data_IF_671345382775
#
_entry.id   IF_671345382775
#
_cell.length_a   1.000
_cell.length_b   1.000
_cell.length_c   1.000
_cell.angle_alpha   90.00
_cell.angle_beta   90.00
_cell.angle_gamma   90.00
#
_symmetry.space_group_name_H-M   'P 1'
#
loop_
_entity.id
_entity.type
_entity.pdbx_description
1 polymer ?
#
# COMPACT_ATOMS: atom_id res chain seq x y z
N UNK A 1 -4.57 19.34 -3.02
CA UNK A 1 -5.65 18.66 -3.62
C UNK A 1 -5.56 16.95 -3.28
N UNK A 2 -6.49 16.53 -3.12
CA UNK A 2 -6.77 15.38 -2.41
C UNK A 2 -6.97 13.89 -4.02
N UNK A 3 -6.68 12.92 -3.80
CA UNK A 3 -7.05 11.74 -3.94
C UNK A 3 -7.13 10.41 -3.91
N UNK A 4 -7.90 9.29 -4.11
CA UNK A 4 -8.42 8.28 -3.45
C UNK A 4 -8.29 7.07 -4.46
N UNK A 5 -7.20 6.33 -3.99
CA UNK A 5 -7.39 4.97 -4.49
C UNK A 5 -7.61 3.90 -4.17
N UNK A 6 -8.87 3.19 -4.61
CA UNK A 6 -9.12 1.93 -3.72
C UNK A 6 -7.90 0.32 -4.61
N UNK A 7 -7.70 -0.17 -3.85
CA UNK A 7 -7.03 -1.76 -4.12
C UNK A 7 -7.72 -2.84 -4.33
N UNK A 8 -9.13 -2.95 -3.80
CA UNK A 8 -10.07 -4.12 -3.53
C UNK A 8 -9.81 -4.74 -2.61
N UNK A 9 -9.87 -5.88 -2.32
CA UNK A 9 -10.03 -7.15 -1.17
C UNK A 9 -8.51 -7.59 -0.94
N UNK A 10 -7.59 -7.19 0.13
CA UNK A 10 -6.57 -7.71 0.74
C UNK A 10 -6.76 -8.68 1.98
N UNK A 11 -5.78 -9.68 1.75
CA UNK A 11 -5.66 -10.90 3.08
C UNK A 11 -4.76 -10.14 3.76
N UNK A 12 -5.06 -9.98 5.38
CA UNK A 12 -4.48 -10.26 6.12
C UNK A 12 -3.16 -10.59 6.78
N UNK A 13 -1.98 -9.24 7.45
CA UNK A 13 -0.77 -9.94 7.35
C UNK A 13 0.14 -10.31 6.37
N UNK A 14 -0.58 -9.75 4.81
CA UNK A 14 -0.01 -9.94 3.68
C UNK A 14 0.69 -8.41 3.46
N UNK A 15 1.96 -8.56 2.43
CA UNK A 15 2.74 -7.45 1.83
C UNK A 15 1.97 -7.31 0.62
N UNK A 16 1.56 -6.10 -0.14
CA UNK A 16 0.96 -5.84 -1.23
C UNK A 16 1.82 -5.06 -1.74
N UNK A 17 2.37 -4.65 -3.06
CA UNK A 17 3.24 -3.53 -4.25
C UNK A 17 2.01 -3.15 -4.71
N UNK A 18 1.64 -1.76 -4.64
CA UNK A 18 0.59 -1.52 -5.48
C UNK A 18 1.34 0.02 -6.13
N UNK A 19 0.94 -0.09 -7.56
CA UNK A 19 1.55 1.13 -8.35
C UNK A 19 -0.18 1.80 -8.91
N UNK A 20 -0.21 2.86 -8.82
CA UNK A 20 -1.29 3.55 -9.61
C UNK A 20 -0.72 5.18 -10.11
N UNK A 21 -1.22 5.52 -11.33
CA UNK A 21 -1.32 6.66 -11.90
C UNK A 21 -1.66 7.89 -11.16
N UNK A 22 -1.04 9.13 -10.67
CA UNK A 22 -1.47 10.23 -10.35
C UNK A 22 -1.48 11.07 -11.72
N UNK A 23 -3.11 12.02 -12.06
CA UNK A 23 -3.09 12.50 -13.30
C UNK A 23 -2.21 13.55 -12.88
N UNK A 24 -2.16 14.82 -14.10
CA UNK A 24 -0.79 15.69 -13.82
C UNK A 24 -1.21 16.91 -12.70
N UNK A 25 -1.02 17.38 -11.90
CA UNK A 25 -0.99 18.60 -10.89
C UNK A 25 -0.53 19.44 -10.54
N UNK A 26 -1.06 20.96 -11.93
CA UNK A 26 -0.34 21.48 -12.11
C UNK A 26 0.69 22.10 -11.15
N UNK A 27 -0.17 22.81 -9.56
CA UNK A 27 0.49 23.32 -8.31
C UNK A 27 1.85 22.20 -7.90
N UNK A 28 2.22 21.25 -8.35
CA UNK A 28 3.28 20.21 -8.19
C UNK A 28 4.99 20.36 -8.92
N UNK A 29 4.34 20.61 -10.28
CA UNK A 29 5.31 20.59 -11.18
C UNK A 29 5.56 19.24 -11.76
N UNK A 30 7.01 19.50 -12.44
CA UNK A 30 7.23 17.82 -12.92
C UNK A 30 7.95 16.69 -12.08
N UNK A 31 8.25 17.63 -10.91
CA UNK A 31 9.56 16.85 -10.55
C UNK A 31 8.44 16.92 -8.74
N UNK A 32 8.20 15.29 -8.41
CA UNK A 32 7.73 15.30 -6.81
C UNK A 32 8.17 14.39 -6.31
N UNK A 33 8.23 14.78 -4.93
CA UNK A 33 9.35 13.86 -3.58
C UNK A 33 7.55 13.81 -3.08
N UNK A 34 7.98 12.71 -2.14
CA UNK A 34 7.33 12.03 -0.99
C UNK A 34 7.87 12.68 0.30
N UNK A 35 7.07 13.33 1.01
CA UNK A 35 7.04 13.87 2.12
C UNK A 35 7.17 13.11 3.55
N UNK A 36 8.71 12.98 4.38
CA UNK A 36 8.67 12.36 5.18
C UNK A 36 7.82 11.90 6.18
N UNK A 37 6.35 11.62 6.03
CA UNK A 37 4.96 11.20 7.08
C UNK A 37 5.83 9.68 7.61
N UNK A 38 5.70 9.50 8.68
CA UNK A 38 5.95 7.94 9.15
C UNK A 38 4.96 7.25 8.74
N UNK A 39 4.65 6.17 8.36
CA UNK A 39 3.84 5.60 7.90
C UNK A 39 4.35 3.76 7.97
N UNK A 40 3.92 3.28 8.63
CA UNK A 40 4.46 1.50 9.22
C UNK A 40 3.63 0.81 8.22
N UNK A 41 2.40 1.13 7.47
CA UNK A 41 1.73 0.18 6.65
C UNK A 41 1.64 0.57 5.46
N UNK A 42 2.16 2.05 4.81
CA UNK A 42 2.61 2.46 3.39
C UNK A 42 3.45 3.28 3.08
N UNK A 43 4.17 2.40 2.67
CA UNK A 43 5.86 3.13 2.07
C UNK A 43 6.12 3.45 0.67
N UNK A 44 6.09 4.31 0.42
CA UNK A 44 6.58 5.27 -1.18
C UNK A 44 8.15 4.19 -1.30
N UNK A 45 7.70 3.35 -2.94
CA UNK A 45 9.19 2.91 -3.44
C UNK A 45 9.64 3.85 -4.06
N UNK A 46 8.84 3.95 -5.45
CA UNK A 46 9.45 5.17 -6.04
C UNK A 46 8.49 6.02 -6.89
N UNK A 47 8.61 7.15 -7.37
CA UNK A 47 7.83 7.90 -8.04
C UNK A 47 8.39 8.53 -9.45
N UNK A 48 7.89 8.32 -10.51
CA UNK A 48 8.15 8.35 -11.42
C UNK A 48 7.40 8.87 -12.90
N UNK A 49 8.23 10.09 -13.21
CA UNK A 49 6.85 11.67 -14.38
C UNK A 49 6.53 10.42 -15.13
N UNK A 50 5.53 10.82 -15.47
CA UNK A 50 5.04 10.26 -17.02
C UNK A 50 4.29 11.59 -18.13
N UNK A 51 4.47 11.09 -19.57
CA UNK A 51 3.40 12.56 -20.10
C UNK A 51 2.07 12.41 -19.38
N UNK A 52 1.36 11.58 -18.76
CA UNK A 52 0.16 11.49 -18.06
C UNK A 52 0.14 11.79 -16.75
N UNK A 53 1.05 12.30 -15.95
CA UNK A 53 1.57 12.55 -14.83
C UNK A 53 2.37 11.85 -14.24
N UNK A 54 2.07 11.25 -12.89
CA UNK A 54 2.84 10.25 -12.05
C UNK A 54 2.44 8.93 -11.81
N UNK A 55 3.57 8.07 -11.97
CA UNK A 55 3.13 6.77 -10.99
C UNK A 55 4.12 6.84 -10.36
N UNK A 56 3.45 6.45 -9.26
CA UNK A 56 3.61 6.13 -7.70
C UNK A 56 3.32 4.72 -7.47
N UNK A 57 4.83 4.23 -6.85
CA UNK A 57 4.51 2.90 -6.74
C UNK A 57 5.00 2.23 -5.28
N UNK A 58 3.89 1.79 -4.23
CA UNK A 58 4.53 1.74 -2.77
C UNK A 58 4.03 0.33 -2.22
N UNK A 59 4.74 0.39 -1.20
CA UNK A 59 4.54 -1.40 -0.24
C UNK A 59 3.26 -0.55 0.52
N UNK A 60 2.69 -1.82 0.82
CA UNK A 60 1.49 -1.97 1.79
C UNK A 60 1.22 -2.90 2.83
N UNK A 61 1.07 -2.83 4.05
CA UNK A 61 0.97 -3.45 4.99
C UNK A 61 -0.55 -4.07 5.28
N UNK A 62 -1.27 -5.39 4.92
CA UNK A 62 -2.49 -5.39 5.10
C UNK A 62 -2.79 -6.10 7.10
N UNK A 63 -2.29 -4.86 7.96
CA UNK A 63 -2.11 -5.56 9.46
C UNK A 63 -3.45 -5.69 9.55
N UNK A 64 -4.91 -5.34 9.66
CA UNK A 64 -5.98 -5.18 10.29
C UNK A 64 -7.14 -5.38 9.62
N UNK A 65 -8.14 -6.61 9.82
CA UNK A 65 -9.56 -6.67 9.06
C UNK A 65 -10.30 -5.42 9.29
N UNK A 66 -11.28 -5.21 7.73
CA UNK A 66 -12.02 -4.01 7.60
C UNK A 66 -11.62 -3.52 6.49
N UNK A 67 -12.39 -1.79 6.28
CA UNK A 67 -11.81 -0.91 5.61
C UNK A 67 -10.72 -0.01 6.32
N UNK A 68 -9.42 -0.33 5.92
CA UNK A 68 -8.22 0.55 5.80
C UNK A 68 -8.28 2.23 5.18
N UNK A 69 -7.86 2.68 5.84
CA UNK A 69 -7.17 4.04 4.97
C UNK A 69 -6.45 4.66 5.32
N UNK A 70 -5.06 4.48 4.34
CA UNK A 70 -3.86 4.94 4.52
C UNK A 70 -3.62 5.69 3.79
N UNK A 71 -2.03 6.73 4.50
CA UNK A 71 -2.09 8.13 3.53
C UNK A 71 -0.93 8.44 3.40
N UNK A 72 -0.42 8.86 2.06
CA UNK A 72 0.86 9.69 2.04
C UNK A 72 0.53 10.67 1.04
N UNK A 73 1.76 11.86 1.46
CA UNK A 73 1.97 13.23 0.76
C UNK A 73 3.13 13.38 0.19
N UNK A 74 2.75 14.10 -0.74
CA UNK A 74 3.60 14.17 -2.15
C UNK A 74 3.75 15.58 -2.09
N UNK A 75 5.05 16.20 -2.62
CA UNK A 75 5.30 17.63 -2.59
C UNK A 75 6.34 17.96 -3.74
N UNK A 76 6.04 19.04 -4.07
CA UNK A 76 6.67 19.60 -5.53
C UNK A 76 7.42 20.35 -5.30
N UNK A 77 8.21 21.23 -6.23
CA UNK A 77 9.04 22.47 -6.06
C UNK A 77 8.42 23.95 -5.19
N UNK A 78 6.85 24.01 -5.62
CA UNK A 78 5.89 24.89 -5.45
C UNK A 78 5.43 24.55 -3.55
N UNK A 79 5.13 25.99 -2.69
CA UNK A 79 4.77 25.65 -1.74
C UNK A 79 3.28 24.82 -1.53
N UNK A 80 3.76 23.57 -1.04
CA UNK A 80 1.90 22.73 -0.92
C UNK A 80 2.30 21.28 -1.33
N UNK A 81 1.11 20.45 -1.05
CA UNK A 81 1.55 19.55 -0.48
C UNK A 81 0.12 18.52 -1.43
N UNK A 82 0.25 17.52 -2.15
CA UNK A 82 -1.27 16.39 -2.14
C UNK A 82 -1.12 15.31 -1.05
N UNK A 83 -2.35 15.22 -0.62
CA UNK A 83 -2.68 13.80 -0.01
C UNK A 83 -2.91 13.07 -0.73
N UNK A 84 -2.84 11.27 -0.84
CA UNK A 84 -3.32 10.76 -1.45
C UNK A 84 -3.29 9.03 -0.36
N UNK A 85 -4.95 8.95 -0.59
CA UNK A 85 -5.26 7.89 -0.11
C UNK A 85 -5.56 6.39 -0.18
N UNK A 86 -5.18 5.85 0.26
CA UNK A 86 -5.15 4.16 -0.54
C UNK A 86 -6.18 3.37 0.75
N UNK A 87 -7.42 3.00 0.07
CA UNK A 87 -8.41 2.17 0.76
C UNK A 87 -7.96 0.78 0.51
N UNK A 88 -8.16 -0.13 1.15
CA UNK A 88 -8.12 -1.38 1.10
C UNK A 88 -9.22 -2.07 1.98
N UNK A 89 -9.88 -3.06 1.44
CA UNK A 89 -10.83 -3.89 2.40
C UNK A 89 -10.15 -5.22 2.80
N UNK A 90 -9.45 -5.32 4.18
CA UNK A 90 -8.91 -6.51 4.30
C UNK A 90 -10.01 -7.73 5.09
N UNK A 91 -8.97 -9.04 4.49
CA UNK A 91 -10.28 -9.97 4.51
C UNK A 91 -9.36 -11.02 5.37
N UNK A 92 -9.58 -11.58 6.59
CA UNK A 92 -9.71 -12.80 7.06
C UNK A 92 -8.58 -13.67 6.30
N UNK A 93 -7.54 -14.68 6.92
CA UNK A 93 -6.76 -15.23 6.29
C UNK A 93 -7.72 -16.57 5.71
N UNK A 94 -8.70 -16.85 5.92
CA UNK A 94 -9.80 -18.02 5.71
C UNK A 94 -10.51 -17.79 4.81
N UNK A 95 -10.86 -16.05 4.58
CA UNK A 95 -11.90 -15.60 3.55
C UNK A 95 -11.64 -15.51 2.77
N UNK A 96 -11.96 -16.23 1.70
CA UNK A 96 -12.45 -16.13 0.34
C UNK A 96 -10.94 -16.10 -0.47
N UNK A 97 -11.21 -16.10 -1.83
CA UNK A 97 -10.19 -15.80 -2.18
C UNK A 97 -9.55 -13.79 -2.94
N UNK A 98 -8.57 -13.20 -2.34
CA UNK A 98 -8.46 -11.81 -2.77
C UNK A 98 -8.61 -11.24 -4.17
N UNK A 99 -9.57 -10.04 -4.04
CA UNK A 99 -9.93 -9.67 -5.54
C UNK A 99 -9.18 -8.15 -5.52
N UNK A 100 -7.72 -8.33 -6.25
CA UNK A 100 -7.00 -7.33 -6.11
C UNK A 100 -7.04 -6.40 -7.28
N UNK A 101 -7.31 -4.84 -7.37
CA UNK A 101 -7.45 -4.14 -8.37
C UNK A 101 -6.46 -3.90 -8.93
N UNK A 102 -6.14 -3.13 -10.39
CA UNK A 102 -5.62 -3.08 -11.38
C UNK A 102 -4.18 -1.75 -10.57
N UNK A 103 -2.83 -2.88 -10.57
CA UNK A 103 -1.62 -2.21 -10.42
C UNK A 103 -1.68 -2.71 -8.92
N UNK A 104 -2.72 -3.66 -7.87
CA UNK A 104 -2.37 -3.86 -6.68
C UNK A 104 -1.45 -5.92 -6.95
N UNK A 105 -0.41 -5.83 -6.49
CA UNK A 105 0.43 -6.99 -6.21
C UNK A 105 0.49 -7.97 -5.29
N UNK A 106 0.10 -8.91 -4.64
CA UNK A 106 0.81 -9.57 -3.51
C UNK A 106 2.32 -9.56 -3.54
N UNK A 107 2.95 -9.53 -2.78
CA UNK A 107 4.50 -9.50 -2.94
C UNK A 107 4.26 -11.39 -1.49
N UNK A 108 3.46 -11.83 -0.55
CA UNK A 108 3.82 -12.85 0.01
C UNK A 108 3.10 -12.34 1.66
N UNK A 109 3.33 -13.27 2.65
CA UNK A 109 2.56 -13.22 3.96
C UNK A 109 3.36 -12.56 4.70
N UNK A 110 4.00 -12.02 5.65
CA UNK A 110 5.04 -11.93 6.52
C UNK A 110 5.01 -13.18 7.65
N UNK A 111 5.49 -13.81 7.62
CA UNK A 111 6.37 -15.08 8.32
C UNK A 111 4.96 -14.91 10.07
N UNK A 112 4.71 -15.28 10.49
CA UNK A 112 3.95 -15.12 11.84
C UNK A 112 5.02 -16.73 12.39
N UNK A 113 5.32 -16.07 13.23
CA UNK A 113 6.37 -17.38 13.57
C UNK A 113 5.03 -17.91 14.50
N UNK A 114 4.67 -19.21 14.51
CA UNK A 114 3.66 -20.29 14.30
C UNK A 114 4.23 -20.98 15.24
N UNK A 115 3.87 -20.00 16.00
CA UNK A 115 4.39 -20.88 17.79
C UNK A 115 3.53 -22.40 17.78
N UNK A 116 2.51 -23.17 17.19
CA UNK A 116 1.83 -23.63 17.66
C UNK A 116 2.21 -25.49 17.26
N UNK A 117 3.30 -25.31 16.14
CA UNK A 117 3.65 -26.56 15.55
C UNK A 117 5.22 -26.80 16.37
N UNK A 118 4.73 -27.50 17.70
CA UNK A 118 6.09 -27.72 18.71
C UNK A 118 5.18 -29.45 19.40
N UNK A 119 4.83 -29.99 18.67
CA UNK A 119 4.04 -31.32 18.78
C UNK A 119 5.97 -32.58 19.23
N UNK A 120 6.70 -32.00 19.63
CA UNK A 120 7.56 -32.59 19.89
C UNK A 120 7.08 -34.25 20.66
N UNK A 121 7.20 -35.53 19.56
CA UNK A 121 6.53 -36.39 20.20
C UNK A 121 8.45 -37.21 21.00
N UNK A 122 8.74 -37.23 21.73
CA UNK A 122 9.75 -37.36 22.28
C UNK A 122 10.23 -39.11 21.83
N UNK A 123 10.87 -39.54 21.97
CA UNK A 123 11.27 -40.53 21.58
C UNK A 123 11.13 -41.93 22.45
N UNK A 124 10.35 -43.06 22.52
CA UNK A 124 10.19 -44.11 23.60
C UNK A 124 11.95 -44.77 23.50
#
# INVERSE_FOLDING_TARGET
SRFFFQVGFLKILHKYEITFVLPPVPSLGKDICPLPVPNPNLRIISVTSLPEGHSVRCEYMAHKEGVLKEELLLAGHSPGHIKVTVQARVMDRHHGTPMLLDGVRCMGAELEYDSEQSEWHGFD
#
